data_IF_845841439134
#
_entry.id   IF_845841439134
#
_cell.length_a   1.000
_cell.length_b   1.000
_cell.length_c   1.000
_cell.angle_alpha   90.00
_cell.angle_beta   90.00
_cell.angle_gamma   90.00
#
_symmetry.space_group_name_H-M   'P 1'
#
loop_
_entity.id
_entity.type
_entity.pdbx_description
1 polymer ?
#
# COMPACT_ATOMS: atom_id res chain seq x y z
N UNK A 1 -73.87 -4.81 -29.31
CA UNK A 1 -72.18 -5.33 -29.96
C UNK A 1 -71.93 -3.72 -29.59
N UNK A 2 -70.09 -3.88 -29.71
CA UNK A 2 -69.16 -3.16 -29.02
C UNK A 2 -68.86 -3.41 -27.74
N UNK A 3 -67.74 -4.14 -28.10
CA UNK A 3 -66.43 -4.05 -27.21
C UNK A 3 -65.88 -3.26 -26.79
N UNK A 4 -65.61 -2.39 -26.23
CA UNK A 4 -63.95 -1.53 -26.11
C UNK A 4 -62.79 -2.39 -25.31
N UNK A 5 -62.16 -2.50 -26.21
CA UNK A 5 -60.40 -3.24 -26.19
C UNK A 5 -59.54 -1.98 -25.53
N UNK A 6 -59.61 -1.99 -24.27
CA UNK A 6 -59.03 -1.09 -23.41
C UNK A 6 -57.34 -1.98 -23.31
N UNK A 7 -56.04 -1.30 -24.25
CA UNK A 7 -55.38 -1.65 -24.05
C UNK A 7 -54.09 -1.57 -23.06
N UNK A 8 -53.95 -2.41 -22.39
CA UNK A 8 -52.67 -2.08 -21.37
C UNK A 8 -51.43 -2.26 -22.27
N UNK A 9 -50.73 -1.03 -22.46
CA UNK A 9 -49.60 -0.85 -22.32
C UNK A 9 -48.40 -0.89 -21.09
N UNK A 10 -47.92 -2.45 -21.05
CA UNK A 10 -47.04 -2.63 -20.14
C UNK A 10 -45.92 -2.00 -20.05
N UNK A 11 -44.87 -1.16 -19.65
CA UNK A 11 -43.93 -0.50 -19.71
C UNK A 11 -43.10 -1.52 -18.78
N UNK A 12 -42.38 -2.40 -19.35
CA UNK A 12 -41.32 -2.93 -18.48
C UNK A 12 -39.86 -2.18 -18.89
N UNK A 13 -39.73 -1.42 -17.43
CA UNK A 13 -38.70 -1.17 -17.02
C UNK A 13 -37.56 -1.76 -16.98
N UNK A 14 -36.87 -2.27 -17.85
CA UNK A 14 -35.17 -2.88 -17.84
C UNK A 14 -34.37 -1.75 -16.62
N UNK A 15 -34.73 -2.70 -15.40
CA UNK A 15 -33.41 -1.80 -14.80
C UNK A 15 -31.69 -2.58 -15.45
N UNK A 16 -31.43 -1.78 -15.37
CA UNK A 16 -30.00 -2.59 -16.49
C UNK A 16 -28.98 -2.10 -14.90
N UNK A 17 -29.20 -3.31 -13.83
CA UNK A 17 -28.10 -3.88 -12.94
C UNK A 17 -27.42 -3.48 -13.49
N UNK A 18 -26.38 -1.83 -13.45
CA UNK A 18 -24.94 -1.87 -13.17
C UNK A 18 -24.16 -2.36 -12.29
N UNK A 19 -23.93 -3.42 -12.59
CA UNK A 19 -22.57 -4.49 -11.61
C UNK A 19 -21.85 -3.81 -11.64
N UNK A 20 -21.33 -2.62 -10.36
CA UNK A 20 -20.22 -1.90 -10.13
C UNK A 20 -19.37 -3.13 -9.59
N UNK A 21 -18.20 -3.89 -10.50
CA UNK A 21 -17.97 -5.41 -9.66
C UNK A 21 -17.23 -4.67 -8.80
N UNK A 22 -17.46 -4.63 -7.04
CA UNK A 22 -17.13 -4.42 -6.01
C UNK A 22 -15.72 -4.55 -5.77
N UNK A 23 -14.90 -3.58 -6.20
CA UNK A 23 -13.34 -4.19 -5.06
C UNK A 23 -13.45 -4.52 -4.03
N UNK A 24 -12.35 -4.68 -3.90
CA UNK A 24 -11.80 -4.67 -2.37
C UNK A 24 -12.33 -3.28 -1.71
N UNK A 25 -12.58 -3.41 -0.35
CA UNK A 25 -12.58 -2.66 0.52
C UNK A 25 -11.91 -1.79 1.67
N UNK A 26 -11.70 -0.80 2.29
CA UNK A 26 -10.65 -1.00 3.18
C UNK A 26 -11.44 -0.56 4.43
N UNK A 27 -11.54 -1.32 5.71
CA UNK A 27 -12.07 -0.72 7.02
C UNK A 27 -10.72 0.11 7.98
N UNK A 28 -11.50 0.99 8.82
CA UNK A 28 -10.52 2.03 9.46
C UNK A 28 -10.87 1.23 10.87
N UNK A 29 -9.42 0.47 11.50
CA UNK A 29 -9.68 -0.33 12.27
C UNK A 29 -8.76 0.91 13.80
N UNK A 30 -8.28 0.33 14.70
CA UNK A 30 -7.77 0.97 16.01
C UNK A 30 -6.17 0.92 16.01
N UNK A 31 -5.99 1.17 16.84
CA UNK A 31 -4.68 1.52 17.08
C UNK A 31 -3.58 0.11 17.14
N UNK A 32 -1.91 -0.17 16.61
CA UNK A 32 -1.64 -1.17 16.52
C UNK A 32 -1.56 -1.99 17.63
N UNK A 33 -2.01 -2.66 18.29
CA UNK A 33 -1.56 -3.78 19.23
C UNK A 33 -0.77 -5.17 19.41
N UNK A 34 0.15 -5.26 17.85
CA UNK A 34 1.06 -6.51 17.74
C UNK A 34 2.05 -6.16 18.60
N UNK A 35 2.03 -7.41 19.68
CA UNK A 35 3.45 -7.42 20.72
C UNK A 35 4.85 -7.41 19.77
N UNK A 36 4.65 -8.33 18.82
CA UNK A 36 6.08 -8.16 17.89
C UNK A 36 6.63 -6.76 17.41
N UNK A 37 5.54 -5.85 17.58
CA UNK A 37 6.05 -4.51 16.67
C UNK A 37 6.59 -3.86 18.39
N UNK A 38 8.01 -3.65 17.70
CA UNK A 38 8.61 -2.61 19.38
C UNK A 38 7.38 -1.62 19.52
N UNK A 39 7.84 -1.36 20.77
CA UNK A 39 7.11 -0.47 21.57
C UNK A 39 7.40 0.92 21.46
N UNK A 40 8.62 1.53 20.74
CA UNK A 40 8.95 2.78 20.37
C UNK A 40 8.11 3.01 18.75
N UNK A 41 8.24 2.15 18.04
CA UNK A 41 7.39 2.15 16.48
C UNK A 41 6.23 1.98 17.09
N UNK A 42 5.47 1.58 17.40
CA UNK A 42 3.88 1.50 18.18
C UNK A 42 3.76 2.91 18.38
N UNK A 43 4.09 3.52 19.39
CA UNK A 43 3.87 5.07 19.57
C UNK A 43 4.22 5.76 18.54
N UNK A 44 4.79 5.65 17.82
CA UNK A 44 5.38 6.88 16.54
C UNK A 44 3.99 6.48 15.56
N UNK A 45 3.39 5.77 15.67
CA UNK A 45 2.22 5.10 14.56
C UNK A 45 1.04 6.16 14.63
N UNK A 46 0.24 6.25 13.36
CA UNK A 46 -1.21 6.67 14.33
C UNK A 46 -1.94 5.80 15.02
N UNK A 47 -3.37 6.40 15.52
CA UNK A 47 -3.82 5.51 16.25
C UNK A 47 -4.74 4.75 15.30
N UNK A 48 -5.34 5.49 14.40
CA UNK A 48 -5.84 4.86 13.62
C UNK A 48 -5.04 3.80 12.34
N UNK A 49 -5.34 2.64 12.27
CA UNK A 49 -5.25 1.66 11.15
C UNK A 49 -5.87 1.48 9.44
N UNK A 50 -5.54 1.17 8.56
CA UNK A 50 -6.37 0.59 7.41
C UNK A 50 -6.38 -0.77 7.16
N UNK A 51 -7.20 -1.82 7.38
CA UNK A 51 -7.74 -2.91 7.13
C UNK A 51 -7.93 -3.35 5.40
N UNK A 52 -6.99 -3.58 4.62
CA UNK A 52 -7.83 -3.89 3.42
C UNK A 52 -8.35 -5.43 3.46
N UNK A 53 -9.43 -5.58 2.62
CA UNK A 53 -10.39 -6.49 2.63
C UNK A 53 -10.71 -6.68 1.43
N UNK A 54 -10.94 -8.09 0.87
CA UNK A 54 -10.59 -8.74 -0.07
C UNK A 54 -12.37 -8.67 -0.40
N UNK A 55 -13.21 -8.53 -1.84
CA UNK A 55 -14.65 -9.21 -2.27
C UNK A 55 -15.22 -10.37 -1.28
N UNK A 56 -14.17 -11.26 -1.34
CA UNK A 56 -14.80 -12.41 -0.80
C UNK A 56 -14.38 -12.43 0.68
N UNK A 57 -13.98 -11.33 1.83
CA UNK A 57 -14.25 -10.89 2.58
C UNK A 57 -12.95 -11.13 3.56
N UNK A 58 -11.64 -12.03 2.86
CA UNK A 58 -10.37 -12.20 3.06
C UNK A 58 -9.62 -10.65 3.90
N UNK A 59 -9.05 -10.89 4.75
CA UNK A 59 -8.10 -9.71 4.81
C UNK A 59 -6.67 -9.57 4.43
N UNK A 60 -6.55 -9.07 3.42
CA UNK A 60 -5.04 -8.84 2.66
C UNK A 60 -3.73 -8.71 3.42
N UNK A 61 -4.15 -7.25 4.80
CA UNK A 61 -3.26 -7.15 5.23
C UNK A 61 -3.72 -5.60 6.18
N UNK A 62 -2.79 -5.49 7.26
CA UNK A 62 -3.77 -4.46 7.91
C UNK A 62 -2.08 -3.11 7.99
N UNK A 63 -2.64 -1.80 7.92
CA UNK A 63 -1.56 -1.25 7.68
C UNK A 63 -1.52 0.28 8.66
N UNK A 64 -0.54 0.63 9.21
CA UNK A 64 -0.62 1.66 10.14
C UNK A 64 0.22 2.84 9.44
N UNK A 65 0.38 3.95 9.21
CA UNK A 65 1.29 5.08 9.25
C UNK A 65 1.92 5.65 10.46
N UNK A 66 3.16 6.35 10.16
CA UNK A 66 3.60 7.27 11.37
C UNK A 66 2.89 8.17 11.26
N UNK A 67 2.72 8.66 12.40
CA UNK A 67 1.70 9.75 12.56
C UNK A 67 2.74 11.15 12.35
N UNK A 68 3.36 11.46 11.80
CA UNK A 68 3.86 12.12 11.44
C UNK A 68 5.58 11.84 10.13
N UNK A 69 5.17 11.45 8.93
CA UNK A 69 6.54 11.43 7.95
C UNK A 69 7.59 12.22 7.99
N UNK A 70 8.90 12.11 8.10
CA UNK A 70 9.70 12.96 7.50
C UNK A 70 9.22 13.57 6.16
N UNK A 71 9.64 14.35 5.77
CA UNK A 71 9.61 15.13 4.30
C UNK A 71 10.60 16.51 4.30
N UNK A 72 11.58 16.37 3.39
CA UNK A 72 12.33 17.06 2.95
C UNK A 72 11.92 18.21 2.39
N UNK A 73 11.91 20.11 2.32
CA UNK A 73 11.36 20.77 1.43
C UNK A 73 12.21 20.76 0.68
N UNK A 74 11.66 21.36 -0.20
CA UNK A 74 12.03 21.60 -1.47
C UNK A 74 12.82 20.59 -2.52
N UNK A 75 12.74 18.89 -2.16
CA UNK A 75 13.55 18.32 -2.58
C UNK A 75 13.82 17.88 -3.88
N UNK A 76 14.70 17.77 -4.69
CA UNK A 76 14.74 17.95 -6.20
C UNK A 76 14.06 16.82 -7.00
N UNK A 77 13.81 17.50 -8.35
CA UNK A 77 12.65 16.20 -8.78
C UNK A 77 14.15 15.19 -9.21
N UNK A 78 13.69 14.17 -9.29
CA UNK A 78 14.51 13.45 -10.24
C UNK A 78 14.00 12.37 -10.77
N UNK A 79 14.30 11.99 -11.92
CA UNK A 79 13.51 10.97 -13.16
C UNK A 79 13.12 9.99 -12.07
N UNK A 80 11.41 9.55 -12.46
CA UNK A 80 10.56 8.39 -12.36
C UNK A 80 10.62 8.28 -10.62
N UNK A 81 11.00 9.67 -10.03
CA UNK A 81 10.43 9.46 -8.46
C UNK A 81 9.22 10.45 -8.14
N UNK A 82 8.08 9.72 -7.63
CA UNK A 82 7.06 10.23 -7.52
C UNK A 82 6.79 10.92 -6.20
N UNK A 83 7.59 10.66 -5.44
CA UNK A 83 7.21 10.73 -3.52
C UNK A 83 8.25 11.81 -3.32
N UNK A 84 8.74 12.95 -4.09
CA UNK A 84 9.89 13.69 -4.32
C UNK A 84 10.05 14.29 -2.59
N UNK A 85 11.48 14.63 -1.89
CA UNK A 85 11.46 14.64 -0.82
C UNK A 85 11.35 13.64 0.30
N UNK A 86 11.00 12.45 0.38
CA UNK A 86 11.18 11.52 1.30
C UNK A 86 12.12 10.75 0.82
N UNK A 87 12.71 10.75 2.02
CA UNK A 87 14.53 10.11 2.50
C UNK A 87 13.98 8.77 2.39
N UNK A 88 15.33 7.92 1.97
CA UNK A 88 15.18 6.62 1.80
C UNK A 88 15.40 6.49 3.24
N UNK A 89 15.72 4.99 3.45
CA UNK A 89 14.99 4.84 4.62
C UNK A 89 14.02 5.33 6.06
N UNK A 90 13.52 6.21 5.46
CA UNK A 90 12.59 6.72 6.18
C UNK A 90 11.56 5.65 6.97
N UNK A 91 11.19 5.70 7.61
CA UNK A 91 10.05 4.13 8.32
C UNK A 91 8.66 5.60 8.09
N UNK A 92 8.16 4.68 6.83
CA UNK A 92 6.75 5.25 6.73
C UNK A 92 5.51 4.72 7.70
N UNK A 93 5.71 3.42 8.32
CA UNK A 93 4.60 2.74 8.35
C UNK A 93 5.02 1.56 9.03
N UNK A 94 3.94 0.48 9.52
CA UNK A 94 4.17 -0.76 9.78
C UNK A 94 3.00 -1.27 9.05
N UNK A 95 3.35 -2.93 8.21
CA UNK A 95 1.98 -3.42 7.62
C UNK A 95 1.81 -5.11 8.42
N UNK A 96 0.97 -5.53 8.92
CA UNK A 96 0.78 -6.63 9.51
C UNK A 96 -0.44 -7.30 8.44
N UNK A 97 1.00 -8.64 8.05
CA UNK A 97 -0.18 -10.11 7.40
C UNK A 97 -0.52 -10.99 8.02
N UNK A 98 -1.71 -11.25 8.01
CA UNK A 98 -2.69 -12.31 8.63
C UNK A 98 -2.20 -13.52 8.40
N UNK A 99 -1.74 -13.54 7.23
CA UNK A 99 -1.36 -15.22 6.25
C UNK A 99 -0.05 -14.66 5.37
N UNK A 100 0.23 -15.92 4.95
CA UNK A 100 1.73 -15.91 3.93
C UNK A 100 0.93 -14.90 2.65
N UNK A 101 1.87 -14.16 1.98
CA UNK A 101 1.73 -13.25 1.06
C UNK A 101 2.85 -13.59 -0.28
N UNK A 102 2.73 -12.67 -1.36
CA UNK A 102 4.20 -12.37 -1.98
C UNK A 102 4.20 -11.03 -2.07
N UNK A 103 5.59 -10.45 -2.32
CA UNK A 103 5.48 -9.32 -2.68
C UNK A 103 5.53 -9.13 -4.43
N UNK A 104 5.82 -8.21 -4.42
CA UNK A 104 5.37 -7.29 -6.40
C UNK A 104 6.46 -8.22 -7.31
N UNK A 105 7.44 -9.31 -6.85
CA UNK A 105 8.00 -9.73 -7.56
C UNK A 105 7.84 -11.36 -7.89
N UNK A 106 6.22 -11.92 -6.84
CA UNK A 106 5.97 -12.97 -6.67
C UNK A 106 7.22 -13.67 -5.18
N UNK A 107 7.83 -13.18 -4.97
CA UNK A 107 8.52 -13.52 -3.69
C UNK A 107 7.60 -13.87 -2.22
N UNK A 108 7.73 -15.45 -1.87
CA UNK A 108 6.98 -15.69 -0.57
C UNK A 108 7.87 -14.50 0.12
N UNK A 109 6.73 -13.99 1.13
CA UNK A 109 6.54 -13.13 2.50
C UNK A 109 5.77 -14.25 3.72
N UNK A 110 6.45 -14.31 4.65
CA UNK A 110 5.57 -15.13 5.80
C UNK A 110 4.59 -13.89 6.45
N UNK A 111 3.83 -14.84 7.08
CA UNK A 111 2.70 -13.96 8.00
C UNK A 111 3.66 -13.43 8.60
N UNK A 112 2.99 -12.08 9.69
CA UNK A 112 3.84 -11.53 10.66
C UNK A 112 3.59 -9.93 10.31
N UNK A 113 4.25 -8.95 11.34
CA UNK A 113 4.55 -7.88 11.06
C UNK A 113 5.51 -7.64 10.95
N UNK A 114 5.68 -6.30 9.70
CA UNK A 114 6.72 -5.66 9.26
C UNK A 114 7.01 -4.54 9.60
N UNK A 115 7.90 -3.85 9.63
CA UNK A 115 8.22 -2.25 9.17
C UNK A 115 8.40 -1.47 7.78
N UNK A 116 7.87 -0.80 7.23
CA UNK A 116 7.92 -0.08 5.99
C UNK A 116 8.89 1.26 5.98
N UNK A 117 10.77 0.84 4.84
CA UNK A 117 11.11 1.33 5.24
C UNK A 117 11.38 2.07 3.55
N UNK A 118 11.11 3.57 3.15
CA UNK A 118 11.37 4.00 2.08
C UNK A 118 12.22 3.73 1.08
N UNK A 119 13.07 3.06 0.01
CA UNK A 119 13.52 3.47 -1.20
C UNK A 119 13.61 3.19 -2.30
N UNK A 120 14.18 3.75 -2.79
CA UNK A 120 14.25 3.80 -4.70
C UNK A 120 15.06 2.52 -5.52
N UNK A 121 14.63 2.34 -6.67
CA UNK A 121 14.96 0.95 -7.16
C UNK A 121 16.57 2.00 -7.87
N UNK A 122 17.58 1.38 -7.81
CA UNK A 122 18.51 1.99 -8.24
C UNK A 122 18.42 2.87 -9.79
N UNK A 123 19.08 3.77 -10.02
CA UNK A 123 18.97 4.28 -11.05
C UNK A 123 20.28 3.82 -12.41
N UNK A 124 19.94 2.64 -12.61
CA UNK A 124 21.12 1.81 -13.13
C UNK A 124 20.37 1.36 -14.52
N UNK A 125 21.05 0.53 -15.83
CA UNK A 125 20.14 -0.44 -16.71
C UNK A 125 19.86 -1.43 -16.40
N UNK A 126 19.86 -1.96 -15.14
CA UNK A 126 19.40 -3.22 -14.89
C UNK A 126 17.80 -2.75 -13.74
N UNK A 127 17.72 -1.45 -12.92
CA UNK A 127 16.25 -1.67 -12.50
C UNK A 127 15.60 -0.35 -14.01
N UNK A 128 15.77 0.03 -14.41
CA UNK A 128 15.41 1.10 -15.15
C UNK A 128 14.24 0.00 -16.13
N UNK A 129 12.42 1.08 -15.79
CA UNK A 129 11.63 -0.05 -16.46
C UNK A 129 10.83 -1.03 -16.30
N UNK A 130 11.33 -1.75 -14.80
CA UNK A 130 10.80 -3.15 -14.00
C UNK A 130 9.39 -2.76 -13.72
N UNK A 131 9.47 -1.13 -13.14
CA UNK A 131 8.36 -0.25 -12.51
C UNK A 131 7.94 0.79 -13.51
N UNK A 132 7.09 1.36 -13.43
CA UNK A 132 6.71 2.90 -14.05
C UNK A 132 7.61 4.07 -13.28
N UNK A 133 7.50 3.48 -11.70
CA UNK A 133 8.27 4.56 -11.14
C UNK A 133 9.34 4.01 -10.25
N UNK A 134 10.29 4.34 -9.38
CA UNK A 134 11.38 3.96 -8.63
C UNK A 134 11.25 3.63 -7.51
N UNK A 135 9.50 4.36 -6.46
CA UNK A 135 9.51 4.30 -5.07
C UNK A 135 8.71 2.87 -4.94
N UNK A 136 9.38 2.51 -3.79
CA UNK A 136 8.88 1.32 -3.45
C UNK A 136 9.22 1.61 -1.63
N UNK A 137 8.81 0.32 -0.80
CA UNK A 137 8.89 0.38 0.47
C UNK A 137 9.44 -1.37 0.74
N UNK A 138 10.65 -1.20 1.43
CA UNK A 138 11.24 -2.42 2.21
C UNK A 138 10.51 -2.89 3.21
N UNK A 139 10.13 -4.17 2.69
CA UNK A 139 9.70 -5.32 4.49
C UNK A 139 10.27 -5.30 5.43
N UNK A 140 10.77 -4.90 6.48
CA UNK A 140 11.59 -5.13 7.48
C UNK A 140 11.01 -6.37 8.30
N UNK A 141 11.67 -7.31 9.25
CA UNK A 141 10.49 -7.57 10.12
C UNK A 141 10.72 -7.09 11.31
N UNK A 142 9.58 -6.72 11.90
CA UNK A 142 9.31 -5.66 12.50
C UNK A 142 10.27 -5.73 14.28
N UNK A 143 10.49 -6.66 14.37
CA UNK A 143 10.83 -7.03 15.83
C UNK A 143 12.52 -6.41 15.62
N UNK A 144 13.37 -6.38 14.13
CA UNK A 144 14.36 -6.23 14.20
C UNK A 144 14.72 -4.66 13.53
N UNK A 145 13.66 -3.74 13.16
CA UNK A 145 13.57 -2.52 13.05
C UNK A 145 13.03 -1.69 14.24
N UNK A 146 13.98 -1.47 15.54
CA UNK A 146 13.43 -1.22 16.71
C UNK A 146 13.63 0.49 16.98
N UNK A 147 14.20 1.36 15.93
CA UNK A 147 14.44 2.74 15.94
C UNK A 147 14.37 3.22 14.95
N UNK A 148 12.92 4.02 15.51
CA UNK A 148 11.98 4.89 14.27
C UNK A 148 12.81 5.88 13.59
N UNK A 149 13.87 6.68 14.04
CA UNK A 149 15.00 7.55 13.66
C UNK A 149 16.32 6.90 12.50
N UNK A 150 16.22 5.67 12.56
CA UNK A 150 17.58 4.73 12.24
C UNK A 150 17.39 5.13 10.70
N UNK A 151 18.59 5.37 10.21
CA UNK A 151 18.92 5.99 8.65
C UNK A 151 19.87 4.63 8.17
N UNK A 152 19.39 3.60 7.95
CA UNK A 152 20.03 2.99 7.43
C UNK A 152 20.45 3.07 5.67
N UNK A 153 22.00 2.34 5.22
CA UNK A 153 22.32 2.22 3.54
C UNK A 153 21.29 1.55 2.84
N UNK A 154 21.29 1.69 1.58
CA UNK A 154 20.27 1.04 1.05
C UNK A 154 20.63 -0.53 0.98
N UNK A 155 22.21 -1.13 0.51
CA UNK A 155 22.90 -2.11 1.29
C UNK A 155 22.15 -3.08 2.63
N UNK A 156 22.48 -2.10 3.63
CA UNK A 156 21.84 -2.63 5.02
C UNK A 156 20.35 -2.63 4.92
N UNK A 157 19.67 -2.14 4.52
CA UNK A 157 18.07 -2.31 4.25
C UNK A 157 18.15 -3.66 3.65
N UNK A 158 18.30 -3.27 2.16
CA UNK A 158 17.94 -4.38 1.71
C UNK A 158 18.80 -5.76 2.26
N UNK A 159 19.83 -6.41 2.86
CA UNK A 159 20.04 -7.51 3.68
C UNK A 159 19.17 -7.60 5.09
N UNK A 160 18.37 -6.36 5.21
CA UNK A 160 17.43 -6.58 6.79
C UNK A 160 16.32 -7.26 5.59
N UNK A 161 15.95 -6.21 4.60
CA UNK A 161 14.55 -7.05 4.04
C UNK A 161 14.51 -8.24 3.64
N UNK A 162 16.00 -8.60 2.92
CA UNK A 162 15.88 -9.90 2.87
C UNK A 162 15.42 -10.83 3.61
N UNK A 163 15.35 -10.81 4.98
CA UNK A 163 14.95 -11.70 6.10
C UNK A 163 13.77 -11.62 6.20
N UNK A 164 12.94 -11.18 5.72
CA UNK A 164 11.21 -11.63 5.59
C UNK A 164 10.74 -12.16 4.73
N UNK A 165 11.86 -12.90 3.64
CA UNK A 165 11.55 -13.49 2.84
C UNK A 165 12.09 -14.66 2.83
N UNK A 166 12.93 -14.70 3.53
CA UNK A 166 14.39 -15.83 3.97
C UNK A 166 14.83 -15.78 2.46
N UNK A 167 15.25 -15.19 2.02
CA UNK A 167 16.19 -15.51 0.82
C UNK A 167 17.03 -14.49 0.74
N UNK A 168 17.91 -14.35 -0.74
CA UNK A 168 19.16 -13.29 -0.73
C UNK A 168 18.40 -12.09 -1.09
N UNK A 169 16.84 -12.02 -1.70
CA UNK A 169 16.54 -10.85 -2.46
C UNK A 169 15.52 -9.92 -1.62
N UNK A 170 15.46 -8.62 -1.43
CA UNK A 170 14.46 -7.79 -0.22
C UNK A 170 13.01 -8.26 -0.76
N UNK A 171 12.25 -8.18 0.28
CA UNK A 171 11.03 -8.26 0.36
C UNK A 171 10.08 -6.34 0.10
N UNK A 172 9.28 -6.02 -1.33
CA UNK A 172 9.45 -5.02 -1.87
C UNK A 172 8.18 -4.72 -2.06
N UNK A 173 7.11 -3.74 -1.62
CA UNK A 173 6.34 -3.38 -1.94
C UNK A 173 5.95 -2.29 -2.60
N UNK A 174 5.72 -2.09 -4.31
CA UNK A 174 5.60 -0.62 -4.87
C UNK A 174 4.87 0.30 -4.55
N UNK A 175 5.23 1.49 -4.42
CA UNK A 175 4.45 2.35 -4.62
C UNK A 175 4.14 3.31 -5.91
N UNK A 176 3.12 3.57 -6.48
CA UNK A 176 2.92 4.13 -7.61
C UNK A 176 2.61 5.67 -7.40
N UNK A 177 2.06 6.61 -8.26
CA UNK A 177 1.45 8.01 -8.35
C UNK A 177 0.44 7.96 -7.85
N UNK A 178 -0.27 8.72 -6.48
CA UNK A 178 -1.22 8.62 -6.34
C UNK A 178 -2.09 9.86 -7.44
N UNK A 179 -1.69 10.59 -8.36
CA UNK A 179 -2.21 11.23 -9.18
C UNK A 179 -3.27 10.69 -9.69
N UNK A 180 -4.49 11.05 -9.69
CA UNK A 180 -6.07 10.76 -10.13
C UNK A 180 -6.74 10.34 -8.94
N UNK A 181 -6.66 9.72 -8.04
CA UNK A 181 -7.29 9.24 -6.75
C UNK A 181 -7.97 10.39 -6.13
N UNK A 182 -8.99 10.60 -6.54
CA UNK A 182 -9.91 11.73 -5.69
C UNK A 182 -10.72 11.57 -4.28
N UNK A 183 -10.54 9.67 -3.92
CA UNK A 183 -11.08 9.58 -2.94
C UNK A 183 -10.36 8.83 -1.74
N UNK A 184 -10.03 8.71 -0.56
CA UNK A 184 -8.87 8.17 0.15
C UNK A 184 -9.67 8.63 1.51
N UNK A 185 -9.21 7.67 2.16
CA UNK A 185 -9.00 5.90 2.33
C UNK A 185 -9.14 5.67 1.25
N UNK A 186 -8.98 4.52 -0.37
CA UNK A 186 -9.66 3.95 -0.28
C UNK A 186 -8.60 2.58 -0.86
N UNK A 187 -9.33 1.56 -1.79
CA UNK A 187 -8.90 -0.07 -2.38
C UNK A 187 -9.29 0.03 -3.78
N UNK A 188 -8.41 -0.04 -4.38
CA UNK A 188 -8.14 -0.40 -6.46
C UNK A 188 -7.70 -1.41 -6.46
N UNK A 189 -8.31 -1.98 -7.19
CA UNK A 189 -8.10 -3.25 -7.78
C UNK A 189 -7.31 -2.24 -9.66
N UNK A 190 -6.51 -2.71 -9.95
CA UNK A 190 -5.63 -2.11 -10.98
C UNK A 190 -5.28 -3.21 -11.89
N UNK A 191 -5.51 -2.70 -12.96
CA UNK A 191 -5.70 -3.90 -14.20
C UNK A 191 -5.99 -5.85 -13.56
N UNK A 192 -6.96 -5.39 -12.43
CA UNK A 192 -7.26 -6.95 -12.00
C UNK A 192 -5.83 -7.81 -11.39
N UNK A 193 -4.97 -7.23 -11.36
CA UNK A 193 -3.27 -7.56 -11.02
C UNK A 193 -3.35 -7.21 -9.57
N UNK A 194 -3.30 -5.97 -9.26
CA UNK A 194 -3.05 -5.79 -8.02
C UNK A 194 -4.04 -4.63 -7.34
N UNK A 195 -3.78 -4.89 -5.77
CA UNK A 195 -4.67 -4.13 -4.73
C UNK A 195 -3.81 -3.49 -4.40
N UNK A 196 -4.39 -2.18 -4.34
CA UNK A 196 -3.90 -0.84 -3.87
C UNK A 196 -4.73 -0.32 -2.74
N UNK A 197 -3.78 0.32 -1.71
CA UNK A 197 -4.40 0.87 -0.69
C UNK A 197 -3.58 2.65 -0.97
N UNK A 198 -4.70 3.07 -1.05
CA UNK A 198 -4.66 4.32 -0.95
C UNK A 198 -4.81 5.17 0.01
N UNK A 199 -4.05 6.12 0.81
CA UNK A 199 -4.38 6.72 2.01
C UNK A 199 -3.56 8.09 1.82
N UNK A 200 -3.97 8.65 2.45
CA UNK A 200 -3.72 10.07 3.57
C UNK A 200 -2.64 9.68 4.32
N UNK A 201 -1.33 10.19 4.29
CA UNK A 201 -0.40 10.06 5.17
C UNK A 201 0.32 11.59 6.43
N UNK A 202 0.16 12.32 7.32
CA UNK A 202 0.28 12.86 7.59
C UNK A 202 2.12 13.17 7.53
N UNK A 203 2.37 14.84 7.47
CA UNK A 203 3.83 15.04 7.03
C UNK A 203 4.45 15.75 8.17
N UNK A 204 5.21 16.09 8.42
CA UNK A 204 6.49 16.64 9.53
C UNK A 204 6.29 18.52 8.91
N UNK A 205 6.22 18.63 7.69
CA UNK A 205 6.08 19.59 7.02
C UNK A 205 4.50 20.17 7.69
N UNK A 206 3.12 19.68 8.24
CA UNK A 206 1.89 20.24 8.22
C UNK A 206 0.96 20.17 7.71
N UNK A 207 1.17 19.63 6.05
CA UNK A 207 0.09 18.48 5.55
C UNK A 207 0.28 17.79 4.89
N UNK A 208 -0.52 16.73 4.28
CA UNK A 208 -0.92 15.45 4.21
C UNK A 208 0.31 15.38 3.02
N UNK A 209 0.21 13.85 2.36
CA UNK A 209 0.73 13.31 0.99
C UNK A 209 -0.44 11.96 0.98
N UNK A 210 -0.45 12.05 -0.48
CA UNK A 210 -1.60 10.63 -0.53
C UNK A 210 -0.54 9.45 -1.31
N UNK A 211 -0.30 8.76 -0.26
CA UNK A 211 0.10 7.29 -0.67
C UNK A 211 -0.63 6.15 -1.38
N UNK A 212 -0.21 5.86 -2.71
CA UNK A 212 -0.92 4.58 -2.97
C UNK A 212 0.13 3.56 -3.19
N UNK A 213 0.17 2.35 -2.28
CA UNK A 213 1.02 0.99 -1.97
C UNK A 213 0.17 -0.26 -2.64
N UNK A 214 1.03 -0.62 -3.54
CA UNK A 214 0.87 -2.06 -3.61
C UNK A 214 0.58 -3.35 -2.82
N UNK A 215 -0.21 -3.61 -2.00
CA UNK A 215 -0.36 -4.15 -0.82
C UNK A 215 -0.22 -5.75 -1.66
N UNK A 216 -0.77 -5.94 -2.69
CA UNK A 216 -1.09 -7.54 -3.10
C UNK A 216 -1.14 -7.26 -4.49
N UNK A 217 -0.19 -8.16 -4.77
CA UNK A 217 0.26 -8.30 -6.50
C UNK A 217 1.28 -8.50 -7.18
N UNK A 218 1.52 -9.11 -8.13
CA UNK A 218 3.12 -9.17 -8.99
C UNK A 218 2.98 -8.86 -10.10
N UNK A 219 4.42 -8.14 -10.44
CA UNK A 219 4.82 -7.73 -11.80
C UNK A 219 5.32 -8.98 -12.44
N UNK A 220 4.62 -8.16 -14.00
CA UNK A 220 4.91 -9.54 -15.21
C UNK A 220 6.19 -8.99 -15.72
N UNK A 221 7.41 -9.78 -15.50
CA UNK A 221 8.99 -9.63 -15.66
C UNK A 221 8.91 -9.33 -17.21
#
# INVERSE_FOLDING_TARGET
MRWSHTAYVILALLFADLVFAQGGRVEMIGPLTEPSVPESVRRALEPQGYRVVQTDGRIVCEVWFRAAIPLRAGGAAEPDVVYAGLEESTLVGVIVFPQPTTDYRGQAIKAGAYTLRYALHPADGNHMGIAPNRDFLLLVPADLDRDVAARYSFEELVKLSAKAAGTNHPAGLSLRSAGGYKTAPTVVELASRYTLLVAPVKTTAGGELTLALIVKGVAEL
#
